data_IF_052840434507
#
_entry.id   IF_052840434507
#
_cell.length_a   1.000
_cell.length_b   1.000
_cell.length_c   1.000
_cell.angle_alpha   90.00
_cell.angle_beta   90.00
_cell.angle_gamma   90.00
#
_symmetry.space_group_name_H-M   'P 1'
#
loop_
_entity.id
_entity.type
_entity.pdbx_description
1 polymer ?
#
# COMPACT_ATOMS: atom_id res chain seq x y z
N UNK A 1 -25.97 29.22 29.85
CA UNK A 1 -27.53 28.62 29.09
C UNK A 1 -27.21 27.45 28.65
N UNK A 2 -26.40 26.71 28.87
CA UNK A 2 -26.35 25.49 27.76
C UNK A 2 -27.57 24.44 28.15
N UNK A 3 -27.50 24.07 29.50
CA UNK A 3 -28.91 22.96 30.04
C UNK A 3 -29.97 23.34 29.34
N UNK A 4 -30.79 24.43 28.87
CA UNK A 4 -32.00 24.50 28.18
C UNK A 4 -31.76 24.02 26.64
N UNK A 5 -30.92 24.66 26.03
CA UNK A 5 -30.67 24.12 24.61
C UNK A 5 -30.46 22.14 24.46
N UNK A 6 -29.89 22.05 25.39
CA UNK A 6 -29.56 20.48 25.27
C UNK A 6 -31.37 19.94 25.77
N UNK A 7 -31.93 20.35 26.37
CA UNK A 7 -33.04 19.86 26.68
C UNK A 7 -34.15 19.95 25.79
N UNK A 8 -34.05 20.95 25.11
CA UNK A 8 -34.89 21.17 24.32
C UNK A 8 -34.56 20.57 23.07
N UNK A 9 -33.28 20.30 22.74
CA UNK A 9 -32.82 19.58 21.54
C UNK A 9 -33.36 18.53 21.50
N UNK A 10 -33.15 17.38 22.65
CA UNK A 10 -33.51 15.80 23.13
C UNK A 10 -34.74 15.92 22.76
N UNK A 11 -35.85 17.35 23.08
CA UNK A 11 -37.14 17.01 22.98
C UNK A 11 -37.56 17.05 21.63
N UNK A 12 -36.77 17.69 20.90
CA UNK A 12 -36.89 18.08 19.40
C UNK A 12 -36.47 16.77 18.88
N UNK A 13 -35.40 16.16 19.30
CA UNK A 13 -34.93 14.59 18.66
C UNK A 13 -35.91 13.46 18.57
N UNK A 14 -36.67 13.74 20.09
CA UNK A 14 -37.98 12.31 19.97
C UNK A 14 -38.98 13.11 19.02
N UNK A 15 -38.96 14.27 18.94
CA UNK A 15 -40.21 14.52 17.73
C UNK A 15 -40.08 14.22 16.47
N UNK A 16 -38.86 13.74 15.71
CA UNK A 16 -38.14 13.31 14.30
C UNK A 16 -38.68 14.71 13.62
N UNK A 17 -39.06 15.43 13.62
CA UNK A 17 -39.55 16.61 12.11
C UNK A 17 -37.58 16.94 12.39
N UNK A 18 -37.65 16.69 11.10
CA UNK A 18 -36.12 16.83 10.45
C UNK A 18 -35.58 18.03 10.47
N UNK A 19 -36.36 19.10 9.53
CA UNK A 19 -36.30 20.41 9.27
C UNK A 19 -36.17 21.07 10.42
N UNK A 20 -36.94 21.14 11.24
CA UNK A 20 -37.62 22.16 12.22
C UNK A 20 -36.39 21.72 13.80
N UNK A 21 -36.02 20.24 13.74
CA UNK A 21 -34.99 20.01 14.72
C UNK A 21 -33.44 20.84 14.33
N UNK A 22 -33.35 20.62 12.66
CA UNK A 22 -31.97 21.59 12.12
C UNK A 22 -31.95 23.31 12.40
N UNK A 23 -33.23 23.23 12.49
CA UNK A 23 -32.74 24.50 12.50
C UNK A 23 -33.02 25.35 13.62
N UNK A 24 -33.29 24.41 14.11
CA UNK A 24 -33.21 24.35 16.22
C UNK A 24 -31.74 24.46 16.53
N UNK A 25 -30.84 23.43 16.34
CA UNK A 25 -29.66 23.03 16.19
C UNK A 25 -28.86 24.20 15.44
N UNK A 26 -29.02 25.03 14.86
CA UNK A 26 -28.76 25.91 13.94
C UNK A 26 -28.71 27.47 14.76
N UNK A 27 -29.55 27.53 14.75
CA UNK A 27 -30.13 28.41 16.44
C UNK A 27 -29.56 28.14 17.68
N UNK A 28 -28.65 27.18 18.17
CA UNK A 28 -28.55 26.84 19.32
C UNK A 28 -26.84 26.95 19.20
N UNK A 29 -26.32 26.80 18.11
CA UNK A 29 -24.87 26.82 17.49
C UNK A 29 -24.87 28.68 17.36
N UNK A 30 -25.84 29.07 17.02
CA UNK A 30 -26.03 30.64 16.77
C UNK A 30 -25.65 31.24 17.94
N UNK A 31 -26.31 30.97 18.69
CA UNK A 31 -26.78 31.34 20.49
C UNK A 31 -25.84 31.72 20.91
N UNK A 32 -24.69 30.34 21.12
CA UNK A 32 -23.91 30.01 22.34
C UNK A 32 -22.74 29.98 21.95
N UNK A 33 -21.38 30.60 22.83
CA UNK A 33 -20.31 30.53 22.56
C UNK A 33 -19.41 29.33 22.04
N UNK A 34 -18.44 29.41 21.37
CA UNK A 34 -17.53 28.39 20.90
C UNK A 34 -16.97 27.18 21.68
N UNK A 35 -16.72 27.32 23.00
CA UNK A 35 -16.64 26.60 24.13
C UNK A 35 -17.85 26.04 24.69
N UNK A 36 -18.59 26.13 23.86
CA UNK A 36 -19.94 25.49 24.66
C UNK A 36 -20.64 24.36 23.51
N UNK A 37 -20.04 24.62 22.09
CA UNK A 37 -20.60 24.19 21.12
C UNK A 37 -19.86 22.48 21.31
N UNK A 38 -19.21 22.08 22.01
CA UNK A 38 -18.64 20.60 22.13
C UNK A 38 -19.59 19.62 22.81
N UNK A 39 -20.85 20.47 23.56
CA UNK A 39 -21.54 20.00 24.07
C UNK A 39 -23.18 18.81 23.21
N UNK A 40 -23.04 20.66 22.23
CA UNK A 40 -24.34 19.88 21.47
C UNK A 40 -23.94 19.20 19.84
N UNK A 41 -22.83 19.67 19.52
CA UNK A 41 -22.25 18.43 18.77
C UNK A 41 -22.46 16.83 18.60
N UNK A 42 -22.25 16.37 20.18
CA UNK A 42 -22.73 15.12 20.32
C UNK A 42 -24.08 14.70 19.91
N UNK A 43 -24.96 15.03 20.26
CA UNK A 43 -26.47 15.44 20.18
C UNK A 43 -26.68 15.48 18.71
N UNK A 44 -26.18 16.60 18.39
CA UNK A 44 -26.65 16.71 16.85
C UNK A 44 -25.81 15.76 15.91
N UNK A 45 -24.73 14.83 15.63
CA UNK A 45 -24.32 14.13 15.66
C UNK A 45 -25.05 13.00 15.84
N UNK A 46 -25.36 12.36 16.73
CA UNK A 46 -26.23 11.19 16.91
C UNK A 46 -27.53 11.25 16.26
N UNK A 47 -28.13 12.62 15.85
CA UNK A 47 -29.43 13.09 15.53
C UNK A 47 -29.19 13.19 14.11
N UNK A 48 -27.98 13.39 13.44
CA UNK A 48 -27.62 13.21 11.59
C UNK A 48 -27.68 11.77 11.59
N UNK A 49 -27.00 11.11 12.52
CA UNK A 49 -26.30 9.91 12.31
C UNK A 49 -28.04 8.59 11.85
N UNK A 50 -29.14 9.31 12.64
CA UNK A 50 -30.44 7.95 12.84
C UNK A 50 -30.97 8.82 11.85
N UNK A 51 -30.92 9.87 10.94
CA UNK A 51 -31.68 9.50 9.36
C UNK A 51 -30.96 9.71 8.24
N UNK A 52 -31.54 8.99 6.95
CA UNK A 52 -30.91 8.95 6.12
C UNK A 52 -30.85 9.83 4.84
N UNK A 53 -30.63 10.88 5.19
CA UNK A 53 -30.06 12.18 4.52
C UNK A 53 -28.55 12.64 4.25
N UNK A 54 -28.10 12.09 3.13
CA UNK A 54 -26.36 12.06 3.19
C UNK A 54 -25.99 13.62 2.86
N UNK A 55 -26.29 14.31 1.76
CA UNK A 55 -25.62 15.52 1.55
C UNK A 55 -26.04 16.38 3.26
N UNK A 56 -27.28 16.29 3.86
CA UNK A 56 -27.42 17.20 5.11
C UNK A 56 -26.61 17.18 6.05
N UNK A 57 -25.85 15.38 6.51
CA UNK A 57 -25.28 15.19 7.00
C UNK A 57 -23.60 15.29 7.01
N UNK A 58 -23.15 15.28 5.53
CA UNK A 58 -21.78 15.59 5.25
C UNK A 58 -21.98 18.05 5.31
N UNK A 59 -22.60 18.21 5.11
CA UNK A 59 -23.04 19.59 5.64
C UNK A 59 -22.21 19.67 7.02
N UNK A 60 -23.04 19.13 7.83
CA UNK A 60 -23.37 19.56 9.13
C UNK A 60 -21.65 18.82 9.67
N UNK A 61 -21.50 17.65 9.22
CA UNK A 61 -19.85 17.32 9.69
C UNK A 61 -19.38 17.90 8.94
N UNK A 62 -18.63 18.61 7.88
CA UNK A 62 -17.68 19.75 7.05
C UNK A 62 -17.82 20.90 8.23
N UNK A 63 -18.58 21.58 8.93
CA UNK A 63 -19.34 21.95 9.77
C UNK A 63 -18.56 21.94 11.15
N UNK A 64 -18.84 20.93 11.42
CA UNK A 64 -18.30 20.14 13.05
C UNK A 64 -16.72 20.19 12.87
N UNK A 65 -16.13 19.41 12.00
CA UNK A 65 -14.76 20.05 11.30
C UNK A 65 -13.89 20.91 11.54
N UNK A 66 -14.93 22.13 11.41
CA UNK A 66 -13.95 23.02 11.26
C UNK A 66 -13.62 23.79 12.96
N UNK A 67 -14.23 23.43 13.92
CA UNK A 67 -14.39 23.46 15.11
C UNK A 67 -13.38 22.51 16.27
N UNK A 68 -13.78 21.37 15.49
CA UNK A 68 -13.30 20.20 16.06
C UNK A 68 -12.21 19.37 15.28
N UNK A 69 -11.37 19.11 14.87
CA UNK A 69 -10.54 18.23 13.80
C UNK A 69 -11.01 16.87 14.64
N UNK A 70 -10.77 16.65 15.45
CA UNK A 70 -10.67 15.23 16.55
C UNK A 70 -12.08 14.44 16.32
N UNK A 71 -12.91 15.08 15.47
CA UNK A 71 -14.08 14.13 14.84
C UNK A 71 -14.57 13.47 14.09
N UNK A 72 -13.00 13.56 12.82
CA UNK A 72 -12.71 13.72 11.49
C UNK A 72 -12.71 11.52 11.34
N UNK A 73 -12.39 11.23 12.70
CA UNK A 73 -12.93 9.81 12.67
C UNK A 73 -14.25 9.29 12.05
N UNK A 74 -15.41 9.71 13.21
CA UNK A 74 -16.22 9.23 13.06
C UNK A 74 -17.03 9.78 11.64
N UNK A 75 -16.63 10.98 11.41
CA UNK A 75 -16.85 11.43 9.88
C UNK A 75 -16.75 10.46 8.62
N UNK A 76 -15.12 9.70 9.09
CA UNK A 76 -14.57 8.98 7.88
C UNK A 76 -15.64 7.35 7.69
N UNK A 77 -15.92 6.65 9.60
CA UNK A 77 -16.40 5.88 9.52
C UNK A 77 -18.17 6.02 9.31
N UNK A 78 -18.58 7.20 8.81
CA UNK A 78 -19.85 7.50 8.69
C UNK A 78 -20.03 7.65 6.94
N UNK A 79 -19.13 8.31 6.26
CA UNK A 79 -18.74 8.66 4.88
C UNK A 79 -19.22 6.92 4.16
N UNK A 80 -17.78 5.94 5.02
CA UNK A 80 -17.75 4.76 4.58
C UNK A 80 -19.01 3.81 4.60
N UNK A 81 -19.85 4.21 5.37
CA UNK A 81 -21.69 3.75 5.36
C UNK A 81 -22.06 4.13 4.72
N UNK A 82 -22.09 5.59 3.89
CA UNK A 82 -22.79 6.43 2.84
C UNK A 82 -22.12 6.00 1.35
N UNK A 83 -21.43 5.42 1.68
CA UNK A 83 -20.23 4.65 0.26
C UNK A 83 -19.95 6.32 -0.78
N UNK A 84 -19.62 7.17 0.12
CA UNK A 84 -19.48 8.50 -0.56
C UNK A 84 -17.69 8.30 -0.08
N UNK A 85 -17.09 7.63 -0.41
CA UNK A 85 -15.06 6.96 -0.50
C UNK A 85 -14.65 7.97 -0.77
N UNK A 86 -14.98 8.67 -2.11
CA UNK A 86 -13.79 9.98 -2.17
C UNK A 86 -13.83 11.00 -1.16
N UNK A 87 -14.55 11.64 -0.52
CA UNK A 87 -14.81 12.33 0.71
C UNK A 87 -14.05 12.06 1.68
N UNK A 88 -14.27 10.63 2.21
CA UNK A 88 -13.60 9.28 3.27
C UNK A 88 -11.83 9.09 2.83
N UNK A 89 -11.55 9.03 1.51
CA UNK A 89 -9.95 9.27 1.47
C UNK A 89 -9.78 10.30 1.52
N UNK A 90 -10.21 11.83 1.33
CA UNK A 90 -9.66 12.92 1.47
C UNK A 90 -9.25 13.27 2.77
N UNK A 91 -10.85 13.05 3.57
CA UNK A 91 -10.29 13.41 5.25
C UNK A 91 -9.43 12.54 5.69
N UNK A 92 -9.26 11.23 5.68
CA UNK A 92 -8.19 10.34 5.81
C UNK A 92 -7.23 10.43 5.75
N UNK A 93 -6.53 11.29 4.57
CA UNK A 93 -5.25 12.00 3.90
C UNK A 93 -4.95 13.04 4.50
N UNK A 94 -6.20 13.70 5.06
CA UNK A 94 -5.83 15.04 5.72
C UNK A 94 -5.21 14.85 7.40
N UNK A 95 -5.96 13.67 7.68
CA UNK A 95 -5.72 13.32 9.44
C UNK A 95 -4.76 12.51 9.40
N UNK A 96 -3.52 11.85 8.41
CA UNK A 96 -2.53 11.40 7.90
C UNK A 96 -1.75 12.23 8.03
N UNK A 97 -1.79 13.91 7.12
CA UNK A 97 -0.74 14.76 7.22
C UNK A 97 -0.78 15.30 8.28
N UNK A 98 -1.81 15.33 9.41
CA UNK A 98 -1.66 15.83 10.45
C UNK A 98 -1.10 15.95 11.51
N UNK A 99 -0.48 14.48 11.63
CA UNK A 99 0.89 13.96 11.86
C UNK A 99 0.67 14.25 13.75
N UNK A 100 -1.28 13.80 14.44
CA UNK A 100 -1.55 13.68 15.49
C UNK A 100 -1.01 12.13 16.30
N UNK A 101 -0.28 11.97 16.91
CA UNK A 101 0.16 10.27 17.51
C UNK A 101 -0.88 9.57 17.73
N UNK A 102 -1.81 10.05 18.36
CA UNK A 102 -2.60 9.32 18.53
C UNK A 102 -4.17 9.54 18.56
N UNK A 103 -4.78 8.98 17.65
CA UNK A 103 -6.65 9.36 17.37
C UNK A 103 -7.41 9.27 19.15
N UNK A 104 -8.28 10.40 19.07
CA UNK A 104 -9.00 9.93 20.67
C UNK A 104 -9.52 8.49 20.79
N UNK A 105 -9.62 7.95 19.48
CA UNK A 105 -10.23 6.17 19.38
C UNK A 105 -8.94 5.23 19.70
N UNK A 106 -8.10 5.93 19.61
CA UNK A 106 -6.32 4.77 20.13
C UNK A 106 -5.91 4.11 19.05
N UNK A 107 -6.74 4.74 18.00
CA UNK A 107 -6.13 3.87 16.08
C UNK A 107 -4.70 4.76 16.55
N UNK A 108 -3.65 4.20 15.85
CA UNK A 108 -2.39 4.58 15.51
C UNK A 108 -2.08 5.09 14.06
N UNK A 109 -1.61 5.79 13.93
CA UNK A 109 -1.59 6.64 12.54
C UNK A 109 -1.21 5.44 11.42
N UNK A 110 -0.38 4.38 11.99
CA UNK A 110 -0.22 3.10 11.00
C UNK A 110 -1.86 2.31 10.61
N UNK A 111 -2.72 2.31 11.79
CA UNK A 111 -3.81 1.57 11.57
C UNK A 111 -4.60 2.61 10.57
N UNK A 112 -4.78 3.79 10.58
CA UNK A 112 -5.54 4.79 9.78
C UNK A 112 -4.85 5.41 8.29
N UNK A 113 -3.20 4.45 8.44
CA UNK A 113 -2.74 4.27 6.95
C UNK A 113 -3.54 3.10 6.53
N UNK A 114 -3.59 2.19 6.94
CA UNK A 114 -3.30 0.60 6.84
C UNK A 114 -5.49 0.55 6.26
N UNK A 115 -6.28 1.29 7.26
CA UNK A 115 -7.36 1.53 6.81
C UNK A 115 -7.67 2.57 5.14
N UNK A 116 -6.96 3.78 4.92
CA UNK A 116 -6.83 4.50 3.68
C UNK A 116 -6.14 3.85 2.80
N UNK A 117 -5.28 2.73 2.71
CA UNK A 117 -4.67 1.98 1.44
C UNK A 117 -5.76 1.29 1.51
N UNK A 118 -6.38 -0.06 2.21
CA UNK A 118 -7.23 -0.64 2.08
C UNK A 118 -8.92 -0.15 1.37
N UNK A 119 -9.18 1.37 1.91
CA UNK A 119 -10.32 1.98 0.97
C UNK A 119 -9.81 2.15 -0.41
N UNK A 120 -8.74 2.14 -0.41
CA UNK A 120 -8.38 2.84 -2.25
C UNK A 120 -8.47 1.74 -2.45
N UNK A 121 -7.43 0.55 -2.00
CA UNK A 121 -7.38 -0.77 -2.77
C UNK A 121 -8.71 -1.06 -3.27
N UNK A 122 -9.64 -1.19 -2.70
CA UNK A 122 -10.91 -1.52 -2.59
C UNK A 122 -11.76 -0.95 -3.90
N UNK A 123 -12.05 0.07 -3.77
CA UNK A 123 -12.61 1.04 -4.50
C UNK A 123 -11.66 2.43 -5.42
N UNK A 124 -11.05 1.48 -6.62
CA UNK A 124 -10.35 2.39 -7.61
C UNK A 124 -11.50 2.94 -8.43
N UNK A 125 -12.32 2.78 -9.05
CA UNK A 125 -13.26 3.49 -9.72
C UNK A 125 -14.22 4.61 -8.64
N UNK A 126 -14.19 4.76 -7.84
CA UNK A 126 -14.92 5.78 -7.15
C UNK A 126 -13.70 6.75 -6.27
N UNK A 127 -12.79 7.02 -6.39
CA UNK A 127 -11.66 7.45 -5.61
C UNK A 127 -10.90 8.34 -7.37
N UNK A 128 -11.49 9.48 -7.30
CA UNK A 128 -10.83 10.42 -8.62
C UNK A 128 -9.71 11.41 -7.97
N UNK A 129 -10.28 12.07 -7.09
CA UNK A 129 -10.10 12.65 -6.22
C UNK A 129 -8.45 13.28 -5.81
N UNK A 130 -7.77 11.88 -5.81
CA UNK A 130 -6.08 11.95 -4.68
C UNK A 130 -5.33 11.01 -6.23
N UNK A 131 -4.51 11.82 -5.91
CA UNK A 131 -3.05 10.99 -6.47
C UNK A 131 -2.61 9.53 -5.80
N UNK A 132 -3.19 8.32 -6.04
CA UNK A 132 -2.96 7.15 -5.11
C UNK A 132 -1.16 7.12 -5.21
N UNK A 133 -0.81 7.50 -6.47
CA UNK A 133 0.71 7.03 -6.57
C UNK A 133 1.77 8.15 -5.54
N UNK A 134 1.05 9.35 -4.86
CA UNK A 134 1.97 10.06 -4.02
C UNK A 134 1.78 9.64 -3.05
N UNK A 135 0.27 9.39 -2.35
CA UNK A 135 -0.09 8.82 -1.19
C UNK A 135 0.70 7.49 -0.82
N UNK A 136 0.24 6.56 -1.55
CA UNK A 136 1.06 5.23 -1.88
C UNK A 136 2.69 5.19 -1.71
N UNK A 137 3.28 5.77 -2.21
CA UNK A 137 4.99 5.95 -2.23
C UNK A 137 5.47 6.78 -0.80
N UNK A 138 4.50 7.89 -0.16
CA UNK A 138 4.91 8.70 0.71
C UNK A 138 4.68 7.50 1.97
N UNK A 139 3.63 6.72 1.89
CA UNK A 139 3.35 5.56 3.07
C UNK A 139 4.54 4.84 3.08
N UNK A 140 4.82 4.46 2.31
CA UNK A 140 5.80 3.11 1.90
C UNK A 140 7.10 3.63 2.70
N UNK A 141 7.50 5.15 2.48
CA UNK A 141 8.48 5.92 2.77
C UNK A 141 8.55 6.22 4.38
N UNK A 142 7.71 6.43 4.62
CA UNK A 142 7.16 6.90 6.36
C UNK A 142 7.17 5.71 7.04
N UNK A 143 6.59 4.16 6.22
CA UNK A 143 6.17 3.36 7.29
C UNK A 143 7.59 1.55 7.19
N UNK A 144 8.56 1.48 7.74
CA UNK A 144 9.36 0.34 7.35
C UNK A 144 9.02 -0.92 7.72
N UNK A 145 8.34 -1.17 8.36
CA UNK A 145 7.51 -2.32 9.17
C UNK A 145 6.83 -3.08 8.35
N UNK A 146 5.63 -2.51 7.50
CA UNK A 146 5.14 -3.35 6.38
C UNK A 146 5.13 -3.33 4.99
N UNK A 147 6.01 -3.17 4.62
CA UNK A 147 6.32 -2.57 3.41
C UNK A 147 5.44 -3.64 2.00
N UNK A 148 6.00 -4.67 2.28
CA UNK A 148 5.45 -5.70 1.30
C UNK A 148 3.90 -5.90 1.67
N UNK A 149 3.23 -5.57 2.09
CA UNK A 149 1.24 -5.21 2.48
C UNK A 149 1.39 -3.92 2.03
N UNK A 150 1.87 -3.05 1.58
CA UNK A 150 1.68 -1.66 1.08
C UNK A 150 1.96 -2.05 -0.62
N UNK A 151 3.18 -2.29 -0.67
CA UNK A 151 3.20 -2.16 -2.03
C UNK A 151 2.04 -3.52 -2.50
N UNK A 152 1.74 -4.71 -2.07
CA UNK A 152 0.12 -5.59 -2.60
C UNK A 152 -0.82 -4.85 -2.58
N UNK A 153 -1.10 -3.72 -1.38
CA UNK A 153 -2.63 -2.76 -1.86
C UNK A 153 -1.96 -2.01 -2.96
N UNK A 154 -0.96 -1.32 -3.35
CA UNK A 154 -1.18 -0.51 -4.12
C UNK A 154 -1.18 -1.29 -6.02
N UNK A 155 -0.51 -2.57 -5.77
CA UNK A 155 -0.32 -3.23 -7.02
C UNK A 155 -1.98 -3.80 -7.05
N UNK A 156 -2.90 -4.28 -6.13
CA UNK A 156 -4.27 -4.75 -6.30
C UNK A 156 -5.06 -3.26 -6.99
N UNK A 157 -4.74 -2.07 -6.13
CA UNK A 157 -5.82 -1.21 -6.95
C UNK A 157 -5.55 -0.97 -8.56
N UNK A 158 -4.12 -1.06 -9.01
CA UNK A 158 -3.83 -1.32 -10.69
C UNK A 158 -4.93 -2.19 -11.53
N UNK A 159 -4.72 -3.41 -10.64
CA UNK A 159 -5.10 -4.57 -11.19
C UNK A 159 -6.78 -4.57 -10.91
N UNK A 160 -7.27 -3.83 -9.94
CA UNK A 160 -8.76 -3.21 -10.06
C UNK A 160 -9.16 -2.29 -11.04
N UNK A 161 -8.47 -1.39 -11.28
CA UNK A 161 -8.43 -0.38 -12.25
C UNK A 161 -8.57 -1.06 -13.83
N UNK A 162 -7.75 -2.20 -13.84
CA UNK A 162 -7.55 -2.91 -15.39
C UNK A 162 -6.59 -2.65 -15.92
N UNK A 163 -5.46 -1.93 -15.30
CA UNK A 163 -4.50 -0.73 -15.62
C UNK A 163 -2.73 -2.35 -15.22
N UNK A 164 -3.16 -3.55 -15.81
CA UNK A 164 -1.78 -4.56 -15.74
C UNK A 164 -0.86 -4.20 -16.40
N UNK A 165 -0.12 -3.69 -16.96
CA UNK A 165 1.02 -3.10 -16.98
C UNK A 165 1.52 -1.93 -15.89
N UNK A 166 0.93 -1.27 -15.38
CA UNK A 166 1.13 -0.70 -14.39
C UNK A 166 1.25 -1.63 -12.97
N UNK A 167 0.70 -2.45 -12.83
CA UNK A 167 0.50 -3.45 -11.80
C UNK A 167 1.95 -3.84 -11.76
N UNK A 168 2.48 -4.53 -13.25
CA UNK A 168 3.55 -5.02 -13.20
C UNK A 168 4.52 -4.21 -12.80
N UNK A 169 4.80 -2.66 -13.29
CA UNK A 169 5.65 -2.08 -13.23
C UNK A 169 6.31 -1.86 -11.06
N UNK A 170 4.78 -1.49 -10.63
CA UNK A 170 4.77 -1.61 -9.52
C UNK A 170 5.28 -2.54 -9.04
N UNK A 171 5.35 -4.57 -9.42
CA UNK A 171 5.61 -4.87 -8.59
C UNK A 171 7.41 -5.11 -8.89
N UNK A 172 7.98 -4.71 -9.96
CA UNK A 172 9.19 -5.10 -10.47
C UNK A 172 9.81 -3.78 -9.50
N UNK A 173 9.08 -2.49 -9.50
CA UNK A 173 9.87 -1.59 -8.82
C UNK A 173 9.93 -2.01 -7.03
N UNK A 174 8.98 -2.67 -6.52
CA UNK A 174 8.58 -3.62 -5.11
C UNK A 174 9.73 -4.83 -5.26
N UNK A 175 10.10 -5.26 -6.28
CA UNK A 175 11.63 -6.43 -6.07
C UNK A 175 12.48 -5.73 -5.61
N UNK A 176 13.08 -4.47 -6.55
CA UNK A 176 13.90 -3.75 -6.41
C UNK A 176 14.39 -2.93 -5.01
N UNK A 177 13.24 -2.40 -4.54
CA UNK A 177 13.17 -1.42 -3.51
C UNK A 177 13.15 -2.10 -2.16
N UNK A 178 12.72 -3.48 -2.12
CA UNK A 178 12.91 -4.23 -0.65
C UNK A 178 13.70 -4.63 -0.21
N UNK A 179 14.13 -4.83 0.91
CA UNK A 179 15.00 -5.13 2.07
C UNK A 179 15.17 -6.48 2.36
N UNK A 180 13.77 -6.66 3.15
CA UNK A 180 13.47 -7.63 3.72
C UNK A 180 13.22 -9.15 3.45
N UNK A 181 13.00 -10.81 3.35
CA UNK A 181 12.69 -11.29 2.74
C UNK A 181 11.78 -11.57 2.69
N UNK A 182 11.01 -11.03 4.12
CA UNK A 182 9.99 -11.33 4.17
C UNK A 182 8.64 -10.69 3.41
N UNK A 183 9.24 -9.35 3.14
CA UNK A 183 8.14 -8.83 2.18
C UNK A 183 8.29 -9.01 0.88
N UNK A 184 9.49 -9.18 0.27
CA UNK A 184 10.20 -9.86 -0.96
C UNK A 184 9.13 -11.30 -1.45
N UNK A 185 9.11 -12.08 -0.24
CA UNK A 185 8.09 -13.43 -0.33
C UNK A 185 6.60 -13.28 -0.93
N UNK A 186 6.10 -12.15 -0.05
CA UNK A 186 4.69 -11.66 0.35
C UNK A 186 4.50 -11.07 -1.62
N UNK A 187 5.02 -10.05 -1.93
CA UNK A 187 5.20 -9.49 -2.69
C UNK A 187 5.58 -10.14 -4.27
N UNK A 188 6.37 -11.44 -3.79
CA UNK A 188 6.66 -12.18 -5.10
C UNK A 188 5.70 -13.43 -5.60
N UNK A 189 5.22 -13.30 -4.37
CA UNK A 189 4.07 -14.79 -4.13
C UNK A 189 2.75 -14.58 -4.33
N UNK A 190 2.52 -13.00 -4.14
CA UNK A 190 1.55 -12.07 -4.75
C UNK A 190 1.38 -11.61 -6.20
N UNK A 191 2.89 -11.22 -7.25
CA UNK A 191 3.01 -10.85 -8.11
C UNK A 191 2.56 -12.66 -9.22
N UNK A 192 3.19 -13.23 -8.69
CA UNK A 192 3.02 -15.00 -9.35
C UNK A 192 1.50 -15.63 -9.48
N UNK A 193 1.00 -14.92 -8.31
CA UNK A 193 -0.72 -15.61 -8.40
C UNK A 193 -1.46 -14.09 -9.26
N UNK A 194 -0.65 -13.24 -9.49
CA UNK A 194 -1.45 -12.40 -10.11
C UNK A 194 -1.07 -12.67 -11.69
N UNK A 195 0.05 -13.43 -12.43
CA UNK A 195 0.19 -13.28 -13.51
C UNK A 195 -0.46 -14.73 -14.11
N UNK A 196 -0.73 -15.79 -12.75
CA UNK A 196 -1.40 -17.08 -13.28
C UNK A 196 -2.72 -16.94 -13.14
N UNK A 197 -3.56 -16.13 -12.69
CA UNK A 197 -4.60 -15.21 -12.97
C UNK A 197 -4.86 -14.64 -14.20
N UNK A 198 -4.33 -13.99 -14.22
CA UNK A 198 -4.14 -13.28 -15.56
C UNK A 198 -3.92 -14.27 -17.10
N UNK A 199 -3.20 -15.16 -16.84
CA UNK A 199 -2.99 -16.36 -17.97
C UNK A 199 -4.32 -17.18 -17.96
N UNK A 200 -4.76 -17.69 -15.95
CA UNK A 200 -5.80 -18.29 -16.51
C UNK A 200 -7.33 -17.36 -17.09
N UNK A 201 -7.26 -16.27 -16.83
CA UNK A 201 -8.22 -15.59 -16.78
C UNK A 201 -8.73 -15.33 -18.40
N UNK A 202 -7.24 -15.29 -19.15
CA UNK A 202 -7.09 -14.95 -21.07
C UNK A 202 -7.22 -16.71 -21.14
N UNK A 203 -7.12 -17.43 -20.42
CA UNK A 203 -7.47 -19.33 -20.84
C UNK A 203 -9.25 -19.37 -21.01
N UNK A 204 -9.60 -18.76 -19.86
CA UNK A 204 -11.09 -19.24 -19.97
C UNK A 204 -11.84 -18.04 -20.96
N UNK A 205 -11.40 -17.00 -21.56
CA UNK A 205 -11.31 -16.09 -22.73
C UNK A 205 -11.27 -16.32 -23.82
N UNK A 206 -10.43 -17.43 -24.13
CA UNK A 206 -10.36 -18.15 -25.58
C UNK A 206 -11.81 -18.03 -25.84
N UNK A 207 -12.16 -17.74 -27.36
CA UNK A 207 -13.41 -18.20 -28.35
C UNK A 207 -12.71 -19.86 -28.47
N UNK A 208 -13.84 -21.07 -28.90
CA UNK A 208 -13.81 -21.82 -29.19
C UNK A 208 -13.27 -21.77 -30.96
N UNK A 209 -13.14 -22.01 -31.87
CA UNK A 209 -11.45 -22.20 -31.65
C UNK A 209 -10.76 -21.22 -31.65
N UNK A 210 -9.91 -20.97 -30.91
CA UNK A 210 -9.13 -19.91 -30.84
C UNK A 210 -7.90 -19.15 -32.04
N UNK A 211 -8.16 -18.09 -31.85
CA UNK A 211 -7.73 -17.34 -33.27
C UNK A 211 -5.67 -17.35 -33.00
N UNK A 212 -5.42 -17.24 -34.26
CA UNK A 212 -3.38 -17.44 -33.93
C UNK A 212 -3.19 -15.96 -33.24
N UNK A 213 -3.67 -15.33 -32.77
CA UNK A 213 -3.85 -13.97 -31.97
C UNK A 213 -3.50 -14.55 -30.71
N UNK A 214 -4.70 -15.38 -30.14
CA UNK A 214 -5.12 -15.49 -29.10
C UNK A 214 -3.89 -16.90 -28.73
N UNK A 215 -3.51 -17.50 -29.31
CA UNK A 215 -2.20 -18.72 -29.31
C UNK A 215 -0.85 -17.73 -28.83
N UNK A 216 -0.77 -16.72 -29.40
CA UNK A 216 0.14 -16.13 -29.48
C UNK A 216 0.57 -15.48 -27.71
N UNK A 217 -0.64 -14.67 -28.13
CA UNK A 217 -0.92 -13.21 -26.39
C UNK A 217 -0.59 -14.64 -25.42
N UNK A 218 -1.17 -15.89 -25.68
CA UNK A 218 -0.70 -16.95 -24.63
C UNK A 218 0.44 -17.24 -24.33
N UNK A 219 1.20 -17.38 -25.39
CA UNK A 219 2.66 -18.12 -25.50
C UNK A 219 3.67 -17.21 -24.75
N UNK A 220 3.04 -15.76 -25.25
CA UNK A 220 3.52 -14.47 -24.47
C UNK A 220 3.48 -14.41 -23.11
N UNK A 221 2.41 -14.34 -22.78
CA UNK A 221 2.26 -14.90 -20.95
C UNK A 221 3.25 -15.83 -20.49
N UNK A 222 2.97 -17.38 -20.73
CA UNK A 222 3.54 -18.25 -20.43
C UNK A 222 5.08 -17.77 -20.61
N UNK A 223 5.59 -17.84 -21.70
CA UNK A 223 7.08 -17.20 -21.40
C UNK A 223 7.05 -15.77 -20.54
N UNK A 224 6.94 -15.21 -20.43
CA UNK A 224 6.89 -13.92 -19.14
C UNK A 224 6.31 -14.57 -18.02
N UNK A 225 5.40 -15.50 -17.50
CA UNK A 225 5.71 -16.11 -16.37
C UNK A 225 7.22 -17.24 -15.92
N UNK A 226 7.42 -17.90 -16.97
CA UNK A 226 8.48 -18.83 -16.84
C UNK A 226 9.62 -17.98 -16.97
N UNK A 227 10.01 -16.35 -17.09
CA UNK A 227 10.98 -15.56 -17.01
C UNK A 227 10.70 -15.40 -16.06
N UNK A 228 9.57 -14.86 -15.25
CA UNK A 228 9.74 -14.44 -13.78
C UNK A 228 9.97 -15.54 -12.87
N UNK A 229 9.29 -16.58 -12.73
CA UNK A 229 9.87 -17.72 -12.29
C UNK A 229 11.38 -18.29 -11.86
N UNK A 230 11.87 -18.39 -12.95
CA UNK A 230 13.70 -18.39 -13.62
C UNK A 230 14.49 -16.99 -13.10
N UNK A 231 13.87 -15.82 -13.17
CA UNK A 231 14.36 -15.19 -12.06
C UNK A 231 14.13 -14.48 -10.42
N UNK A 232 13.47 -15.78 -9.92
CA UNK A 232 13.40 -15.70 -8.24
C UNK A 232 14.70 -15.90 -7.35
N UNK A 233 15.52 -17.24 -7.92
CA UNK A 233 16.71 -17.06 -7.29
C UNK A 233 17.58 -16.08 -6.73
N UNK A 234 17.94 -15.34 -8.13
CA UNK A 234 18.85 -14.45 -8.34
C UNK A 234 17.86 -13.08 -7.64
N UNK A 235 16.59 -12.34 -7.83
CA UNK A 235 15.89 -11.89 -7.27
C UNK A 235 16.23 -11.71 -5.46
N UNK A 236 16.12 -12.94 -4.92
CA UNK A 236 16.06 -13.69 -3.83
C UNK A 236 17.57 -13.22 -2.98
N UNK A 237 18.32 -13.81 -3.62
CA UNK A 237 20.00 -13.77 -3.94
C UNK A 237 20.39 -12.31 -3.95
N UNK A 238 19.69 -11.01 -4.21
CA UNK A 238 19.98 -9.45 -4.31
C UNK A 238 19.13 -8.95 -3.02
N UNK A 239 17.87 -9.47 -2.23
CA UNK A 239 17.31 -8.84 -1.36
C UNK A 239 18.74 -9.13 -0.27
N UNK A 240 18.89 -10.88 0.12
CA UNK A 240 19.97 -10.81 0.67
C UNK A 240 21.51 -10.40 0.69
N UNK A 241 21.89 -9.89 0.13
CA UNK A 241 22.96 -8.77 -0.52
C UNK A 241 22.48 -7.51 -0.26
N UNK A 242 21.74 -7.12 -0.16
CA UNK A 242 20.84 -5.99 -0.08
C UNK A 242 20.66 -6.04 1.90
N UNK A 243 20.34 -6.94 2.38
CA UNK A 243 20.76 -6.97 4.05
C UNK A 243 22.14 -7.36 4.06
N UNK A 244 23.09 -7.79 4.03
CA UNK A 244 24.47 -7.94 4.55
C UNK A 244 25.15 -8.06 3.28
N UNK A 245 25.60 -7.15 2.54
CA UNK A 245 26.71 -6.99 1.57
C UNK A 245 28.07 -7.96 1.76
N UNK A 246 28.40 -8.26 3.30
CA UNK A 246 29.53 -8.33 3.37
C UNK A 246 29.26 -10.12 3.62
N UNK A 247 28.21 -10.61 3.25
CA UNK A 247 27.99 -12.40 3.44
C UNK A 247 29.00 -12.66 2.29
N UNK A 248 29.48 -13.08 2.47
CA UNK A 248 30.68 -14.10 1.28
C UNK A 248 29.65 -15.22 0.40
N UNK A 249 29.26 -16.05 1.53
CA UNK A 249 28.19 -17.22 1.21
C UNK A 249 27.23 -16.72 -0.22
N UNK A 250 26.74 -15.41 0.32
CA UNK A 250 25.64 -14.77 -0.42
C UNK A 250 25.94 -14.61 -2.17
N UNK A 251 27.64 -14.09 -2.32
CA UNK A 251 28.14 -13.78 -3.36
C UNK A 251 28.53 -15.24 -4.20
N UNK A 252 28.95 -16.20 -3.33
CA UNK A 252 29.54 -17.44 -4.03
C UNK A 252 28.15 -18.25 -4.76
N UNK A 253 26.63 -18.04 -4.11
CA UNK A 253 25.86 -18.71 -4.36
C UNK A 253 25.16 -17.78 -5.69
N UNK A 254 25.23 -16.19 -6.17
CA UNK A 254 25.10 -15.51 -7.06
C UNK A 254 25.99 -16.10 -8.11
N UNK A 255 27.11 -16.51 -7.75
CA UNK A 255 28.43 -17.10 -8.76
C UNK A 255 27.65 -18.29 -9.55
N UNK A 256 27.32 -19.17 -8.38
CA UNK A 256 26.63 -20.45 -8.81
C UNK A 256 25.23 -20.37 -9.80
N UNK A 257 24.63 -19.21 -9.57
CA UNK A 257 23.29 -18.63 -10.36
C UNK A 257 23.42 -18.56 -11.72
N UNK A 258 24.86 -17.83 -12.05
CA UNK A 258 25.13 -17.12 -13.67
C UNK A 258 26.02 -18.16 -14.07
N UNK A 259 25.69 -20.05 -13.55
CA UNK A 259 26.25 -20.79 -14.12
C UNK A 259 25.95 -20.67 -15.79
N UNK A 260 26.98 -20.66 -16.85
CA UNK A 260 26.30 -20.28 -17.99
C UNK A 260 26.09 -18.50 -18.73
N UNK A 261 27.15 -18.16 -17.97
CA UNK A 261 27.26 -16.51 -18.07
C UNK A 261 28.55 -16.14 -17.53
N UNK A 262 29.55 -16.18 -18.33
CA UNK A 262 30.91 -16.12 -17.62
C UNK A 262 31.32 -14.45 -17.60
N UNK A 263 30.79 -13.45 -18.32
CA UNK A 263 31.31 -12.15 -18.12
C UNK A 263 30.28 -11.55 -17.22
N UNK A 264 29.28 -12.25 -16.38
CA UNK A 264 28.18 -11.37 -15.45
C UNK A 264 28.67 -12.17 -14.31
N UNK A 265 29.87 -13.63 -14.42
CA UNK A 265 30.43 -14.19 -13.09
C UNK A 265 31.48 -13.55 -12.35
N UNK A 266 32.51 -12.69 -13.66
CA UNK A 266 33.45 -12.14 -13.81
C UNK A 266 33.27 -10.55 -12.69
N UNK A 267 31.67 -10.00 -13.40
CA UNK A 267 31.75 -8.73 -12.54
C UNK A 267 31.04 -9.25 -11.13
N UNK A 268 30.60 -10.17 -11.10
CA UNK A 268 29.70 -10.58 -9.84
C UNK A 268 30.88 -10.78 -8.60
N UNK A 269 31.85 -11.20 -9.30
CA UNK A 269 33.15 -11.42 -8.24
C UNK A 269 34.02 -10.39 -7.94
N UNK A 270 34.05 -9.72 -8.95
CA UNK A 270 34.84 -7.93 -8.97
C UNK A 270 33.78 -7.14 -7.88
N UNK A 271 32.51 -7.08 -8.21
CA UNK A 271 31.70 -6.19 -7.15
C UNK A 271 31.80 -7.03 -5.85
N UNK A 272 31.89 -7.76 -5.48
CA UNK A 272 31.69 -9.07 -4.35
C UNK A 272 33.51 -8.81 -3.44
N UNK A 273 34.42 -8.54 -4.00
CA UNK A 273 35.73 -8.43 -3.78
C UNK A 273 35.56 -6.54 -3.26
N UNK A 274 35.41 -6.04 -4.10
CA UNK A 274 34.88 -4.09 -3.81
C UNK A 274 34.13 -4.07 -2.72
N UNK A 275 32.86 -4.91 -2.58
CA UNK A 275 32.19 -4.88 -1.33
C UNK A 275 32.56 -4.98 -0.15
N UNK A 276 32.84 -6.46 0.08
CA UNK A 276 33.13 -6.88 1.11
C UNK A 276 34.45 -6.42 2.08
N UNK A 277 34.13 -5.83 3.29
CA UNK A 277 35.11 -5.03 3.72
C UNK A 277 35.50 -6.98 5.23
N UNK A 278 36.65 -7.16 4.98
CA UNK A 278 37.53 -8.30 5.79
C UNK A 278 37.12 -7.97 7.45
N UNK A 279 36.84 -6.38 7.91
CA UNK A 279 36.28 -6.52 9.12
C UNK A 279 34.75 -6.88 9.58
N UNK A 280 34.19 -6.97 8.68
CA UNK A 280 32.47 -7.10 8.78
C UNK A 280 31.89 -8.38 8.00
N UNK A 281 33.30 -9.47 7.61
CA UNK A 281 32.94 -9.97 6.71
C UNK A 281 31.93 -11.70 7.84
N UNK A 282 31.04 -12.04 6.97
CA UNK A 282 30.56 -13.32 7.79
C UNK A 282 30.82 -14.19 6.95
N UNK A 283 31.88 -15.28 6.95
CA UNK A 283 32.20 -15.96 5.83
C UNK A 283 33.95 -15.26 5.70
N UNK A 284 34.86 -16.32 4.91
CA UNK A 284 36.08 -15.83 5.21
C UNK A 284 35.78 -15.38 3.65
N UNK A 285 36.71 -14.01 3.18
CA UNK A 285 36.87 -13.56 2.34
C UNK A 285 37.65 -14.44 1.58
N UNK A 286 38.80 -15.17 2.01
CA UNK A 286 39.76 -16.35 1.23
C UNK A 286 39.10 -17.00 0.33
N UNK A 287 37.49 -17.42 0.87
CA UNK A 287 37.24 -18.40 -0.09
C UNK A 287 36.84 -17.61 -1.56
N UNK A 288 36.52 -16.61 -1.26
CA UNK A 288 35.37 -15.58 -2.39
C UNK A 288 37.14 -15.53 -3.90
N UNK A 289 38.22 -15.46 -3.03
CA UNK A 289 39.40 -15.59 -3.96
C UNK A 289 39.88 -16.95 -4.66
N UNK A 290 39.43 -18.08 -3.61
CA UNK A 290 39.52 -18.94 -4.21
C UNK A 290 38.90 -19.76 -5.36
N UNK A 291 37.31 -19.10 -4.74
CA UNK A 291 36.60 -19.53 -5.98
C UNK A 291 36.94 -18.73 -7.32
N UNK A 292 37.11 -17.30 -7.07
CA UNK A 292 37.77 -16.90 -8.48
C UNK A 292 38.82 -17.60 -9.05
N UNK A 293 39.55 -17.83 -8.50
CA UNK A 293 41.07 -18.82 -9.22
C UNK A 293 40.29 -19.64 -9.86
N UNK A 294 39.65 -20.59 -9.02
CA UNK A 294 39.42 -22.13 -9.31
C UNK A 294 38.17 -21.81 -10.88
N UNK A 295 37.81 -20.71 -11.19
CA UNK A 295 36.75 -19.92 -11.77
C UNK A 295 38.23 -19.88 -13.27
N UNK A 296 38.92 -19.21 -12.99
CA UNK A 296 39.71 -18.85 -13.80
C UNK A 296 41.05 -20.22 -14.58
N UNK A 297 41.18 -21.21 -13.26
CA UNK A 297 42.05 -22.17 -13.46
C UNK A 297 40.81 -23.22 -14.28
N UNK A 298 39.56 -23.24 -14.39
CA UNK A 298 38.86 -24.22 -14.95
C UNK A 298 38.52 -23.42 -16.18
N UNK A 299 39.17 -22.12 -16.64
CA UNK A 299 38.63 -21.82 -17.98
C UNK A 299 39.62 -21.54 -18.62
N UNK A 300 41.15 -22.25 -18.08
CA UNK A 300 42.40 -22.03 -18.88
C UNK A 300 42.79 -20.97 -19.00
N UNK A 301 42.69 -19.93 -18.22
CA UNK A 301 42.90 -18.47 -18.66
C UNK A 301 43.98 -18.27 -17.10
N UNK A 302 44.91 -18.53 -17.32
CA UNK A 302 46.39 -18.70 -16.30
C UNK A 302 46.79 -16.98 -16.39
N UNK A 303 46.52 -16.58 -17.45
CA UNK A 303 47.72 -15.19 -17.07
C UNK A 303 47.12 -14.37 -17.36
N UNK A 304 45.80 -13.92 -17.51
CA UNK A 304 44.84 -12.62 -17.43
C UNK A 304 44.51 -12.15 -15.66
#
# INVERSE_FOLDING_TARGET
MPRIWMDYCTVMTKRRVITDCRRVFDRALRALPVTQHLRIWPLYIKFVTSHDIPETCIRVYRRYLKLNPRGREDFVEYLIKIDQLDEAARQLVTLVNEDMPVSDKGKTVHQLWAELCELISKNPKKVHSLDVNVIMRQGIQKYSDQVGVLWCSFAEYYIRAGQFERARDIYEEAMISVKTVRDFTQIFDAYAAFEERNTAARMDNLAEPPNEEDELELEWLFARFEHLMARRPLLLNSVLLRQNPHNVHEWLNRVALYEGHPEKQIDTYLEGVRTVKPKMQVGKLCSLWISFAKFYENADQLDD
#
